data_IF_393616932143
#
_entry.id   IF_393616932143
#
_cell.length_a   1.000
_cell.length_b   1.000
_cell.length_c   1.000
_cell.angle_alpha   90.00
_cell.angle_beta   90.00
_cell.angle_gamma   90.00
#
_symmetry.space_group_name_H-M   'P 1'
#
loop_
_entity.id
_entity.type
_entity.pdbx_description
1 polymer ?
#
# COMPACT_ATOMS: atom_id res chain seq x y z
N UNK A 1 -3.58 -49.19 44.06
CA UNK A 1 -3.15 -49.16 42.85
C UNK A 1 -3.11 -48.41 41.68
N UNK A 2 -4.51 -48.70 41.60
CA UNK A 2 -5.10 -47.85 40.48
C UNK A 2 -6.23 -46.42 40.36
N UNK A 3 -5.87 -45.91 41.37
CA UNK A 3 -6.43 -44.39 42.02
C UNK A 3 -4.72 -43.73 41.69
N UNK A 4 -3.73 -44.49 41.38
CA UNK A 4 -2.20 -43.67 41.48
C UNK A 4 -2.16 -43.08 39.89
N UNK A 5 -2.58 -43.76 38.93
CA UNK A 5 -2.83 -43.69 37.61
C UNK A 5 -3.50 -42.69 37.04
N UNK A 6 -5.16 -42.68 37.28
CA UNK A 6 -6.21 -41.34 37.40
C UNK A 6 -5.38 -40.16 37.88
N UNK A 7 -4.32 -39.69 38.83
CA UNK A 7 -4.05 -38.73 39.45
C UNK A 7 -2.81 -38.26 38.66
N UNK A 8 -1.82 -39.20 37.77
CA UNK A 8 -0.93 -38.87 36.69
C UNK A 8 -1.90 -38.07 35.49
N UNK A 9 -2.57 -38.78 35.18
CA UNK A 9 -3.37 -38.35 33.51
C UNK A 9 -3.81 -37.28 33.72
N UNK A 10 -4.44 -37.03 34.84
CA UNK A 10 -5.08 -35.48 35.29
C UNK A 10 -4.24 -34.39 35.44
N UNK A 11 -3.09 -34.72 35.85
CA UNK A 11 -1.79 -33.71 35.64
C UNK A 11 -1.54 -33.65 33.93
N UNK A 12 -1.13 -35.00 33.80
CA UNK A 12 -0.64 -34.74 32.32
C UNK A 12 -1.29 -34.10 31.33
N UNK A 13 -3.03 -34.04 31.47
CA UNK A 13 -3.96 -33.60 30.21
C UNK A 13 -3.87 -31.78 31.11
N UNK A 14 -3.87 -31.67 32.04
CA UNK A 14 -3.73 -30.34 32.45
C UNK A 14 -2.41 -29.61 31.74
N UNK A 15 -1.08 -29.80 31.92
CA UNK A 15 -0.02 -29.35 31.03
C UNK A 15 -0.22 -29.47 29.53
N UNK A 16 -0.91 -30.64 28.61
CA UNK A 16 -0.97 -30.47 27.48
C UNK A 16 -2.29 -29.33 27.24
N UNK A 17 -3.06 -29.03 27.92
CA UNK A 17 -4.50 -28.16 27.56
C UNK A 17 -3.15 -26.27 27.88
N UNK A 18 -2.37 -26.40 28.95
CA UNK A 18 -1.76 -25.24 28.87
C UNK A 18 -0.59 -25.15 28.00
N UNK A 19 -0.03 -25.69 27.42
CA UNK A 19 0.81 -26.29 25.81
C UNK A 19 -0.03 -25.56 25.01
N UNK A 20 -0.79 -26.01 24.21
CA UNK A 20 -2.00 -25.61 23.44
C UNK A 20 -2.26 -24.42 23.87
N UNK A 21 -2.82 -23.85 25.22
CA UNK A 21 -3.44 -22.24 25.57
C UNK A 21 -2.24 -21.75 25.14
N UNK A 22 -1.08 -21.93 24.92
CA UNK A 22 0.35 -21.11 25.22
C UNK A 22 0.17 -20.83 23.28
N UNK A 23 0.70 -22.43 22.42
CA UNK A 23 0.16 -21.88 21.15
C UNK A 23 -0.47 -20.90 20.56
N UNK A 24 -1.54 -21.17 20.98
CA UNK A 24 -2.65 -20.34 20.33
C UNK A 24 -2.74 -18.96 20.76
N UNK A 25 -2.23 -18.37 22.13
CA UNK A 25 -2.09 -17.01 22.30
C UNK A 25 -0.83 -16.63 21.39
N UNK A 26 0.26 -17.28 20.96
CA UNK A 26 1.29 -17.09 20.51
C UNK A 26 1.10 -16.91 18.96
N UNK A 27 0.20 -17.92 18.61
CA UNK A 27 -0.14 -18.00 16.87
C UNK A 27 -1.45 -16.63 16.80
N UNK A 28 -2.16 -16.28 17.59
CA UNK A 28 -2.68 -15.20 17.27
C UNK A 28 -2.12 -13.99 17.24
N UNK A 29 -0.91 -13.71 18.30
CA UNK A 29 0.09 -12.17 18.16
C UNK A 29 0.63 -11.97 16.23
N UNK A 30 1.10 -13.93 16.46
CA UNK A 30 2.03 -13.71 14.84
C UNK A 30 1.17 -13.04 13.90
N UNK A 31 -0.54 -13.67 13.72
CA UNK A 31 -1.43 -13.27 12.57
C UNK A 31 -1.97 -11.59 12.64
N UNK A 32 -1.78 -11.26 13.70
CA UNK A 32 -2.51 -10.08 13.85
C UNK A 32 -1.01 -8.99 13.33
N UNK A 33 -0.01 -9.65 13.76
CA UNK A 33 1.85 -8.87 12.89
C UNK A 33 1.60 -8.90 11.54
N UNK A 34 1.62 -10.16 11.21
CA UNK A 34 1.43 -10.57 9.80
C UNK A 34 0.51 -9.49 8.69
N UNK A 35 -0.86 -9.67 9.39
CA UNK A 35 -1.97 -9.03 8.59
C UNK A 35 -1.67 -7.01 8.76
N UNK A 36 -0.85 -6.73 9.97
CA UNK A 36 -1.01 -5.25 9.77
C UNK A 36 0.61 -4.84 9.24
N UNK A 37 1.41 -5.92 8.74
CA UNK A 37 2.30 -5.69 7.95
C UNK A 37 1.59 -5.79 6.25
N UNK A 38 1.40 -6.70 5.76
CA UNK A 38 0.32 -6.57 4.68
C UNK A 38 0.07 -5.32 4.66
N UNK A 39 -1.60 -4.50 5.50
CA UNK A 39 -1.77 -3.54 5.34
C UNK A 39 -0.61 -2.60 4.92
N UNK A 40 0.01 -2.68 5.83
CA UNK A 40 1.38 -1.52 5.61
C UNK A 40 1.71 -1.31 4.27
N UNK A 41 2.29 -2.69 3.45
CA UNK A 41 3.28 -2.94 2.20
C UNK A 41 1.35 -2.67 1.20
N UNK A 42 0.35 -3.24 1.33
CA UNK A 42 -0.40 -2.82 0.20
C UNK A 42 -1.08 -1.03 -0.01
N UNK A 43 -0.51 -0.24 1.10
CA UNK A 43 -0.63 0.81 0.78
C UNK A 43 0.42 1.10 0.42
N UNK A 44 1.39 1.06 1.06
CA UNK A 44 2.76 1.82 -0.07
C UNK A 44 3.43 1.42 -1.44
N UNK A 45 2.18 -0.01 -1.51
CA UNK A 45 2.61 -0.19 -3.11
C UNK A 45 1.50 0.20 -3.79
N UNK A 46 0.41 0.91 -3.23
CA UNK A 46 -0.78 1.64 -4.14
C UNK A 46 0.07 3.20 -3.96
N UNK A 47 0.08 3.20 -3.28
CA UNK A 47 1.21 5.12 -3.21
C UNK A 47 2.29 5.05 -4.19
N UNK A 48 2.93 3.98 -4.76
CA UNK A 48 3.77 3.90 -5.34
C UNK A 48 3.18 3.78 -7.22
N UNK A 49 2.20 3.00 -7.39
CA UNK A 49 1.60 2.84 -8.40
C UNK A 49 1.01 4.20 -8.81
N UNK A 50 -0.02 4.72 -7.70
CA UNK A 50 -0.37 6.15 -7.89
C UNK A 50 0.95 7.31 -8.44
N UNK A 51 1.74 7.28 -7.80
CA UNK A 51 2.87 8.03 -8.44
C UNK A 51 3.73 7.66 -9.87
N UNK A 52 3.54 6.56 -9.70
CA UNK A 52 3.61 5.93 -11.31
C UNK A 52 2.58 6.60 -12.92
N UNK A 53 1.49 6.44 -11.86
CA UNK A 53 0.24 6.40 -12.92
C UNK A 53 0.56 8.70 -12.95
N UNK A 54 0.88 9.26 -11.75
CA UNK A 54 0.98 10.82 -12.21
C UNK A 54 2.01 11.12 -13.04
N UNK A 55 3.42 10.46 -12.98
CA UNK A 55 4.31 10.54 -13.75
C UNK A 55 4.23 10.44 -15.54
N UNK A 56 3.75 9.19 -15.58
CA UNK A 56 2.94 8.80 -16.75
C UNK A 56 2.35 9.49 -17.34
N UNK A 57 0.98 10.55 -16.61
CA UNK A 57 0.24 11.32 -16.97
C UNK A 57 0.76 13.01 -17.33
N UNK A 58 1.91 13.18 -16.90
CA UNK A 58 2.63 14.04 -16.75
C UNK A 58 3.59 14.32 -18.51
N UNK A 59 4.32 13.09 -18.46
CA UNK A 59 4.71 13.02 -19.51
C UNK A 59 4.08 12.69 -20.94
N UNK A 60 2.20 12.61 -20.67
CA UNK A 60 1.45 12.48 -21.64
C UNK A 60 1.50 13.70 -21.71
N UNK A 61 1.24 14.52 -20.60
CA UNK A 61 0.91 16.57 -21.02
C UNK A 61 2.19 16.90 -21.64
N UNK A 62 3.60 16.55 -21.14
CA UNK A 62 4.14 17.51 -21.49
C UNK A 62 4.54 16.79 -22.84
N UNK A 63 4.80 15.80 -23.49
CA UNK A 63 4.92 15.02 -25.18
C UNK A 63 3.91 15.84 -25.82
N UNK A 64 2.56 16.44 -25.57
CA UNK A 64 1.48 16.68 -26.15
C UNK A 64 1.72 18.33 -26.01
N UNK A 65 2.25 18.93 -25.18
CA UNK A 65 2.82 20.45 -25.28
C UNK A 65 3.82 20.70 -26.06
N UNK A 66 5.27 19.96 -26.06
CA UNK A 66 5.87 19.94 -26.99
C UNK A 66 6.06 19.56 -28.41
N UNK A 67 4.99 18.47 -28.88
CA UNK A 67 4.28 18.60 -30.13
C UNK A 67 3.51 19.19 -31.05
N UNK A 68 2.53 19.93 -29.85
CA UNK A 68 1.89 21.06 -30.12
C UNK A 68 2.21 22.27 -30.60
N UNK A 69 3.60 22.58 -29.90
CA UNK A 69 4.10 23.73 -30.18
C UNK A 69 3.24 25.36 -29.79
N UNK A 70 2.56 24.41 -29.48
CA UNK A 70 1.14 25.94 -28.77
C UNK A 70 0.35 25.22 -27.77
N UNK A 71 1.18 25.67 -26.34
CA UNK A 71 0.67 25.24 -25.24
C UNK A 71 0.03 26.85 -24.51
N UNK A 72 -0.92 27.26 -23.81
CA UNK A 72 -1.62 28.22 -23.33
C UNK A 72 -0.82 28.06 -22.39
N UNK A 73 0.01 28.91 -21.36
CA UNK A 73 1.06 28.69 -20.45
C UNK A 73 0.12 28.81 -18.88
N UNK A 74 -0.15 27.71 -17.63
CA UNK A 74 -1.04 28.32 -16.56
C UNK A 74 -1.96 27.12 -17.26
N UNK A 75 -2.40 26.63 -18.20
CA UNK A 75 -3.63 25.81 -18.64
C UNK A 75 -3.32 24.56 -17.65
N UNK A 76 -4.29 24.25 -17.25
CA UNK A 76 -4.72 23.22 -16.29
C UNK A 76 -5.52 21.72 -17.06
N UNK A 77 -4.64 20.48 -16.89
CA UNK A 77 -4.94 19.07 -17.88
C UNK A 77 -5.43 18.27 -16.64
N UNK A 78 -6.93 18.13 -17.19
CA UNK A 78 -7.17 16.94 -15.61
C UNK A 78 -7.31 16.07 -16.89
N UNK A 79 -6.62 14.36 -15.74
CA UNK A 79 -7.06 13.50 -16.52
C UNK A 79 -7.20 12.30 -15.39
N UNK A 80 -8.24 10.76 -15.53
CA UNK A 80 -8.62 10.26 -15.02
C UNK A 80 -7.89 8.94 -15.14
N UNK A 81 -6.90 8.49 -13.84
CA UNK A 81 -6.36 7.09 -14.19
C UNK A 81 -6.46 6.36 -12.59
N UNK A 82 -6.53 5.17 -12.84
CA UNK A 82 -7.32 4.27 -11.75
C UNK A 82 -8.53 4.83 -10.79
N UNK A 83 -9.30 5.53 -11.24
CA UNK A 83 -10.28 6.79 -10.47
C UNK A 83 -9.78 7.19 -9.79
N UNK A 84 -8.62 7.78 -9.98
CA UNK A 84 -7.95 9.02 -9.52
C UNK A 84 -8.06 10.42 -10.26
N UNK A 85 -8.55 11.38 -10.03
CA UNK A 85 -8.33 12.52 -10.88
C UNK A 85 -6.69 13.42 -10.38
N UNK A 86 -6.01 13.81 -11.49
CA UNK A 86 -4.68 14.34 -11.76
C UNK A 86 -4.75 15.60 -12.26
N UNK A 87 -4.24 16.82 -11.98
CA UNK A 87 -4.22 18.05 -12.51
C UNK A 87 -3.03 18.07 -12.59
N UNK A 88 -2.38 18.63 -14.30
CA UNK A 88 -1.08 19.01 -14.21
C UNK A 88 -1.19 20.33 -15.19
N UNK A 89 -0.19 20.86 -14.43
CA UNK A 89 -0.43 22.71 -14.96
C UNK A 89 1.31 22.69 -15.61
N UNK A 90 1.55 23.22 -16.90
CA UNK A 90 2.01 23.23 -17.82
C UNK A 90 2.37 24.82 -18.09
N UNK A 91 3.81 24.79 -17.97
CA UNK A 91 4.53 26.45 -17.54
C UNK A 91 5.50 26.57 -18.43
N UNK A 92 5.16 27.57 -19.72
CA UNK A 92 6.55 27.60 -20.70
C UNK A 92 7.18 28.90 -20.26
N UNK A 93 8.71 28.66 -19.49
CA UNK A 93 9.84 30.01 -19.86
C UNK A 93 10.60 30.09 -20.73
N UNK A 94 10.89 30.63 -21.67
CA UNK A 94 11.79 30.79 -22.51
C UNK A 94 11.66 29.32 -23.60
N UNK A 95 12.53 28.28 -23.09
CA UNK A 95 12.79 27.36 -23.99
C UNK A 95 12.38 26.35 -22.90
N UNK A 96 12.09 26.39 -21.77
CA UNK A 96 12.07 25.54 -20.92
C UNK A 96 10.12 25.19 -21.07
N UNK A 97 10.00 23.62 -20.63
CA UNK A 97 8.69 23.44 -20.70
C UNK A 97 8.96 22.87 -18.91
N UNK A 98 8.27 23.13 -18.18
CA UNK A 98 7.61 22.88 -17.19
C UNK A 98 6.46 22.48 -16.87
N UNK A 99 6.35 21.34 -15.89
CA UNK A 99 4.72 20.45 -15.81
C UNK A 99 4.77 19.68 -14.70
N UNK A 100 3.57 20.55 -13.52
CA UNK A 100 3.53 20.61 -12.07
C UNK A 100 2.67 19.57 -12.47
N UNK A 101 2.71 18.37 -11.40
CA UNK A 101 1.50 17.49 -10.80
C UNK A 101 0.81 17.71 -9.97
N UNK A 102 -0.37 17.29 -9.29
CA UNK A 102 -1.16 17.23 -8.32
C UNK A 102 -2.10 16.50 -7.88
N UNK A 103 -2.44 15.22 -7.28
CA UNK A 103 -3.27 14.06 -6.81
C UNK A 103 -3.74 14.01 -5.36
#
# INVERSE_FOLDING_TARGET
MFRQLNDNQNHESGMVLVTILMIVIVMMILSVSILSQHMTQSDFSQAQVDQIRADQFAKGVFWNAYSSGSFTPGTTVLGTYGGKTYSSTVTVQGNLINVQISY
#
